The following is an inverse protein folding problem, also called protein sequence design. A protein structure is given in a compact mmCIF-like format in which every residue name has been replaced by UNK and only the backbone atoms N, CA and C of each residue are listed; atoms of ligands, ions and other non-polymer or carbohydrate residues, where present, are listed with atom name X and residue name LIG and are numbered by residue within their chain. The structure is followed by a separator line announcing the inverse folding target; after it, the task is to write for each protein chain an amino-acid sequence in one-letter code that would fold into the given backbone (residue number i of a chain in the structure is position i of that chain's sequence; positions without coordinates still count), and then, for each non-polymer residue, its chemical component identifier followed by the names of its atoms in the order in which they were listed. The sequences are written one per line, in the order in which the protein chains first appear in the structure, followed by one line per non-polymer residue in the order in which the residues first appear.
data_IF_424675515244
#
_entry.id   IF_424675515244
#
_cell.length_a   1.000
_cell.length_b   1.000
_cell.length_c   1.000
_cell.angle_alpha   90.00
_cell.angle_beta   90.00
_cell.angle_gamma   90.00
#
_symmetry.space_group_name_H-M   'P 1'
#
loop_
_entity.id
_entity.type
_entity.pdbx_description
1 polymer ?
#
# COMPACT_ATOMS: atom_id res chain seq x y z
N UNK A 1 62.06 6.67 51.68
CA UNK A 1 60.60 7.58 52.42
C UNK A 1 59.58 6.64 51.64
N UNK A 2 58.33 6.48 52.38
CA UNK A 2 57.67 5.21 52.66
C UNK A 2 55.79 5.65 51.57
N UNK A 3 55.77 4.59 51.25
CA UNK A 3 54.89 4.49 50.41
C UNK A 3 53.26 5.64 50.57
N UNK A 4 53.02 5.80 49.67
CA UNK A 4 51.44 6.41 49.40
C UNK A 4 50.36 5.90 49.19
N UNK A 5 49.26 5.75 50.00
CA UNK A 5 47.85 4.75 49.91
C UNK A 5 47.48 4.77 48.81
N UNK A 6 46.97 3.19 48.23
CA UNK A 6 46.09 3.29 46.85
C UNK A 6 44.64 2.60 47.46
N UNK A 7 44.07 3.72 48.04
CA UNK A 7 42.47 2.98 48.73
C UNK A 7 41.37 3.41 47.59
N UNK A 8 40.58 2.82 47.54
CA UNK A 8 39.06 2.70 46.99
C UNK A 8 38.79 4.25 46.16
N UNK A 9 38.44 4.02 44.93
CA UNK A 9 37.56 4.83 44.53
C UNK A 9 36.60 3.79 43.54
N UNK A 10 35.70 3.21 44.20
CA UNK A 10 35.02 2.11 43.84
C UNK A 10 34.55 3.15 42.20
N UNK A 11 34.77 1.71 41.28
CA UNK A 11 34.30 1.62 39.88
C UNK A 11 32.34 1.57 39.90
N UNK A 12 32.18 2.90 40.11
CA UNK A 12 30.63 2.53 39.71
C UNK A 12 30.43 1.85 38.70
N UNK A 13 30.56 1.06 38.09
CA UNK A 13 30.05 -0.01 36.42
C UNK A 13 28.42 0.89 36.17
N UNK A 14 29.00 2.02 35.33
CA UNK A 14 27.94 2.55 34.41
C UNK A 14 27.15 1.36 33.92
N UNK A 15 26.53 0.63 34.85
CA UNK A 15 25.09 -0.62 33.85
C UNK A 15 24.59 0.14 32.40
N UNK A 16 25.62 0.84 31.72
CA UNK A 16 24.84 0.84 30.41
C UNK A 16 23.67 -0.36 30.21
N UNK A 17 22.58 0.24 30.38
CA UNK A 17 21.33 -0.53 29.93
C UNK A 17 21.98 -0.88 28.74
N UNK A 18 22.11 -1.94 27.83
CA UNK A 18 22.46 -2.36 26.63
C UNK A 18 20.95 -2.79 26.46
N UNK A 19 20.04 -2.04 26.05
CA UNK A 19 18.81 -1.97 25.07
C UNK A 19 19.73 -2.91 23.96
N UNK A 20 19.65 -4.26 24.54
CA UNK A 20 19.87 -5.14 23.19
C UNK A 20 18.26 -4.86 22.29
N UNK A 21 18.46 -4.42 20.85
CA UNK A 21 18.30 -4.18 19.90
C UNK A 21 18.55 -5.57 19.43
N UNK A 22 17.60 -6.57 20.17
CA UNK A 22 17.17 -8.21 19.37
C UNK A 22 16.92 -7.58 17.80
N UNK A 23 17.55 -8.59 16.84
CA UNK A 23 17.91 -8.08 15.52
C UNK A 23 16.24 -8.93 15.20
N UNK A 24 15.06 -7.74 15.07
CA UNK A 24 13.84 -8.08 15.00
C UNK A 24 13.85 -9.24 13.50
N UNK A 25 13.49 -10.39 13.28
CA UNK A 25 13.23 -11.23 12.05
C UNK A 25 12.57 -10.83 11.00
N UNK A 26 13.59 -10.70 10.05
CA UNK A 26 12.91 -10.06 9.02
C UNK A 26 11.26 -10.47 8.64
N UNK A 27 10.68 -11.92 8.72
CA UNK A 27 9.61 -12.56 9.08
C UNK A 27 8.72 -11.73 10.11
N UNK A 28 8.71 -11.72 10.91
CA UNK A 28 8.31 -11.21 12.19
C UNK A 28 7.91 -8.91 11.43
N UNK A 29 8.98 -8.71 11.13
CA UNK A 29 8.56 -7.40 9.97
C UNK A 29 7.68 -7.81 9.32
N UNK A 30 7.45 -8.52 8.19
CA UNK A 30 7.07 -8.87 7.68
C UNK A 30 5.46 -9.06 7.40
N UNK A 31 5.12 -9.94 8.87
CA UNK A 31 3.92 -10.18 9.37
C UNK A 31 3.04 -9.08 9.70
N UNK A 32 4.35 -8.64 10.94
CA UNK A 32 3.81 -7.15 11.42
C UNK A 32 3.26 -5.83 10.29
N UNK A 33 3.62 -5.81 9.20
CA UNK A 33 2.93 -5.33 7.98
C UNK A 33 1.95 -5.72 7.01
N UNK A 34 1.86 -6.60 7.49
CA UNK A 34 0.66 -7.72 6.56
C UNK A 34 1.61 -7.45 5.15
N UNK A 35 2.62 -7.55 4.82
CA UNK A 35 3.21 -7.60 3.22
C UNK A 35 3.85 -9.01 2.71
N UNK A 36 3.57 -9.99 3.17
CA UNK A 36 3.55 -10.97 2.95
C UNK A 36 2.93 -12.00 2.12
N UNK A 37 1.39 -11.43 1.71
CA UNK A 37 0.90 -11.95 0.56
C UNK A 37 1.69 -10.71 -0.32
N UNK A 38 2.19 -9.83 -0.90
CA UNK A 38 2.77 -8.79 -1.17
C UNK A 38 4.32 -10.00 -2.04
N UNK A 39 4.76 -10.45 -1.39
CA UNK A 39 6.18 -10.73 -1.54
C UNK A 39 5.76 -12.31 -2.30
N UNK A 40 4.72 -12.53 -1.94
CA UNK A 40 4.70 -14.19 -2.82
C UNK A 40 3.37 -13.55 -4.30
N UNK A 41 3.18 -12.24 -4.46
CA UNK A 41 2.63 -11.96 -5.79
C UNK A 41 3.18 -12.13 -6.99
N UNK A 42 2.98 -12.85 -8.21
CA UNK A 42 3.08 -12.79 -9.41
C UNK A 42 3.69 -11.72 -9.70
N UNK A 43 4.80 -11.94 -10.40
CA UNK A 43 5.94 -10.05 -10.91
C UNK A 43 4.73 -9.38 -11.93
N UNK A 44 3.48 -9.91 -12.41
CA UNK A 44 3.19 -9.23 -13.30
C UNK A 44 1.65 -8.49 -12.76
N UNK A 45 1.48 -9.11 -11.04
CA UNK A 45 0.66 -8.39 -10.27
C UNK A 45 1.25 -7.07 -9.25
N UNK A 46 2.38 -7.44 -9.66
CA UNK A 46 3.82 -6.11 -8.97
C UNK A 46 3.51 -4.94 -10.26
N UNK A 47 3.63 -5.04 -11.33
CA UNK A 47 3.47 -4.14 -12.49
C UNK A 47 2.18 -3.36 -12.42
N UNK A 48 1.30 -4.22 -12.37
CA UNK A 48 -0.16 -3.51 -12.26
C UNK A 48 0.07 -2.72 -11.34
N UNK A 49 0.13 -3.18 -9.74
CA UNK A 49 0.03 -2.15 -8.64
C UNK A 49 0.89 -1.07 -8.64
N UNK A 50 2.20 -1.21 -9.41
CA UNK A 50 2.76 -0.01 -9.65
C UNK A 50 2.38 1.18 -9.58
N UNK A 51 1.05 1.70 -10.46
CA UNK A 51 0.53 2.42 -10.82
C UNK A 51 -0.11 2.75 -10.02
N UNK A 52 0.07 4.37 -8.69
CA UNK A 52 -0.70 4.70 -8.28
C UNK A 52 -2.55 5.17 -8.56
N UNK A 53 -2.55 5.72 -9.81
CA UNK A 53 -3.90 5.57 -10.48
C UNK A 53 -4.74 4.65 -10.25
N UNK A 54 -3.82 2.99 -10.81
CA UNK A 54 -4.68 1.44 -10.64
C UNK A 54 -4.91 1.20 -9.24
N UNK A 55 -3.93 1.53 -8.23
CA UNK A 55 -4.48 1.63 -6.88
C UNK A 55 -5.75 2.22 -6.40
N UNK A 56 -5.65 3.86 -6.19
CA UNK A 56 -6.60 4.34 -5.95
C UNK A 56 -8.07 4.21 -6.92
N UNK A 57 -7.64 3.63 -8.18
CA UNK A 57 -9.11 2.79 -8.66
C UNK A 57 -9.95 1.52 -7.84
N UNK A 58 -8.89 0.59 -7.49
CA UNK A 58 -9.00 -0.26 -6.69
C UNK A 58 -9.60 -0.36 -5.10
N UNK A 59 -8.92 1.09 -4.46
CA UNK A 59 -9.11 1.53 -3.30
C UNK A 59 -10.92 1.62 -3.37
N UNK A 60 -11.16 2.70 -4.28
CA UNK A 60 -12.79 3.59 -4.56
C UNK A 60 -13.15 2.22 -4.46
N UNK A 61 -13.38 1.61 -5.20
CA UNK A 61 -14.19 0.17 -5.55
C UNK A 61 -13.97 -0.70 -4.63
N UNK A 62 -13.30 -1.25 -3.65
CA UNK A 62 -13.35 -2.06 -2.51
C UNK A 62 -14.00 -1.05 -1.43
N UNK A 63 -13.83 0.11 -1.65
CA UNK A 63 -14.65 1.27 -0.43
C UNK A 63 -16.23 1.65 -0.64
N UNK A 64 -16.77 1.15 -1.85
CA UNK A 64 -17.65 1.42 -2.31
C UNK A 64 -19.13 -0.20 -1.77
N UNK A 65 -19.66 0.57 -0.98
CA UNK A 65 -21.03 0.04 -0.73
C UNK A 65 -21.52 -1.21 -2.09
N UNK A 66 -20.97 -1.08 -3.10
CA UNK A 66 -21.75 -1.98 -4.92
C UNK A 66 -20.95 -1.54 -5.52
N UNK A 67 -21.16 -2.04 -6.79
CA UNK A 67 -20.42 -1.60 -7.73
C UNK A 67 -21.05 0.06 -8.35
N UNK A 68 -19.82 0.41 -9.01
CA UNK A 68 -19.67 1.83 -9.42
C UNK A 68 -19.78 2.27 -10.98
N UNK A 69 -20.19 2.67 -11.71
CA UNK A 69 -20.49 3.07 -12.83
C UNK A 69 -18.96 3.92 -13.11
N UNK A 70 -18.21 3.39 -13.97
CA UNK A 70 -17.06 4.50 -14.78
C UNK A 70 -17.08 6.27 -14.86
N UNK A 71 -18.44 6.58 -14.80
CA UNK A 71 -18.71 7.85 -14.49
C UNK A 71 -18.45 8.14 -13.37
N UNK A 72 -18.82 7.25 -12.20
CA UNK A 72 -19.20 7.23 -10.70
C UNK A 72 -17.23 7.45 -10.19
N UNK A 73 -16.99 6.38 -10.23
CA UNK A 73 -15.69 5.96 -10.26
C UNK A 73 -14.66 6.95 -10.83
N UNK A 74 -14.72 7.38 -12.05
CA UNK A 74 -13.67 8.37 -12.61
C UNK A 74 -13.91 9.86 -11.53
N UNK A 75 -15.23 10.38 -10.84
CA UNK A 75 -15.58 11.35 -10.47
C UNK A 75 -14.56 11.15 -8.99
N UNK A 76 -14.78 9.82 -8.38
CA UNK A 76 -14.21 9.64 -7.12
C UNK A 76 -12.46 9.78 -7.12
N UNK A 77 -11.63 8.84 -8.38
CA UNK A 77 -10.73 8.76 -7.85
C UNK A 77 -10.08 10.09 -8.07
N UNK A 78 -10.59 10.96 -9.43
CA UNK A 78 -10.21 12.65 -9.27
C UNK A 78 -10.04 13.27 -7.62
N UNK A 79 -11.08 12.95 -6.69
CA UNK A 79 -11.63 13.22 -5.77
C UNK A 79 -10.16 13.36 -4.98
N UNK A 80 -9.92 11.67 -4.87
CA UNK A 80 -9.18 11.01 -4.05
C UNK A 80 -7.57 11.44 -4.58
N UNK A 81 -7.26 11.54 -6.02
CA UNK A 81 -6.57 12.44 -6.58
C UNK A 81 -5.20 13.36 -5.58
N UNK A 82 -6.46 14.56 -5.39
CA UNK A 82 -5.54 15.38 -4.84
C UNK A 82 -4.58 15.94 -5.12
N UNK A 83 -4.37 15.36 -6.52
CA UNK A 83 -2.55 15.33 -7.19
C UNK A 83 -3.07 15.66 -8.36
N UNK A 84 -2.96 16.94 -8.93
CA UNK A 84 -2.53 17.50 -10.31
C UNK A 84 -3.50 16.95 -11.34
N UNK A 85 -4.63 18.30 -12.04
CA UNK A 85 -4.86 18.56 -13.34
C UNK A 85 -5.44 17.20 -14.12
N UNK A 86 -5.69 16.17 -13.51
CA UNK A 86 -7.02 15.73 -13.82
C UNK A 86 -8.51 15.74 -14.09
N UNK A 87 -8.83 16.19 -15.41
CA UNK A 87 -10.39 16.70 -15.38
C UNK A 87 -11.12 15.30 -15.45
N UNK A 88 -12.35 15.08 -14.66
CA UNK A 88 -13.13 14.06 -14.93
C UNK A 88 -13.37 13.07 -16.03
N UNK A 89 -13.35 13.96 -17.26
CA UNK A 89 -13.31 13.71 -18.66
C UNK A 89 -11.69 12.54 -19.15
N UNK A 90 -11.04 13.66 -18.59
CA UNK A 90 -9.37 12.99 -19.12
C UNK A 90 -9.29 11.35 -17.97
N UNK A 91 -9.99 11.34 -16.87
CA UNK A 91 -9.87 10.21 -15.98
C UNK A 91 -10.64 9.19 -16.63
N UNK A 92 -11.67 9.45 -17.25
CA UNK A 92 -12.46 8.49 -18.11
C UNK A 92 -11.86 7.79 -18.61
N UNK A 93 -11.85 8.81 -19.80
CA UNK A 93 -10.72 8.11 -21.51
C UNK A 93 -9.66 7.43 -20.94
N UNK A 94 -8.85 7.35 -19.27
CA UNK A 94 -8.05 7.08 -18.90
C UNK A 94 -8.30 5.50 -18.29
N UNK A 95 -9.13 5.80 -17.77
CA UNK A 95 -10.12 4.18 -17.47
C UNK A 95 -10.77 3.47 -18.28
N UNK A 96 -11.19 3.97 -19.38
CA UNK A 96 -11.58 2.92 -20.04
C UNK A 96 -10.78 2.36 -20.97
N UNK A 97 -9.74 3.29 -21.57
CA UNK A 97 -8.51 2.69 -22.21
C UNK A 97 -7.47 1.92 -22.26
N UNK A 98 -7.18 2.09 -20.29
CA UNK A 98 -5.75 2.36 -19.87
C UNK A 98 -5.75 1.47 -18.54
N UNK A 99 -6.79 2.04 -17.45
CA UNK A 99 -6.75 1.17 -16.27
C UNK A 99 -7.19 -0.25 -16.16
N UNK A 100 -9.06 -0.17 -16.58
CA UNK A 100 -9.73 -1.15 -16.76
C UNK A 100 -8.93 -2.03 -17.32
N UNK A 101 -8.62 -1.89 -18.81
CA UNK A 101 -8.20 -2.79 -19.65
C UNK A 101 -7.31 -3.85 -18.80
N UNK A 102 -7.00 -3.33 -18.32
CA UNK A 102 -5.09 -3.91 -17.49
C UNK A 102 -5.81 -4.61 -16.20
N UNK A 103 -6.63 -4.38 -15.20
CA UNK A 103 -7.02 -4.38 -14.22
C UNK A 103 -7.84 -5.62 -14.49
N UNK A 104 -8.78 -6.00 -15.17
CA UNK A 104 -9.22 -6.75 -16.27
C UNK A 104 -8.55 -8.01 -16.57
N UNK A 105 -7.24 -7.83 -17.61
CA UNK A 105 -6.80 -8.65 -17.79
C UNK A 105 -5.92 -9.58 -16.44
N UNK A 106 -5.96 -8.73 -15.17
CA UNK A 106 -5.34 -9.79 -14.25
C UNK A 106 -6.47 -9.88 -13.35
N UNK A 107 -7.87 -10.13 -13.60
CA UNK A 107 -8.92 -10.61 -12.90
C UNK A 107 -9.04 -9.96 -11.64
N UNK A 108 -8.52 -8.26 -11.51
CA UNK A 108 -8.65 -7.82 -10.40
C UNK A 108 -9.95 -7.09 -10.10
N UNK A 109 -10.64 -6.82 -11.33
CA UNK A 109 -12.22 -5.79 -11.38
C UNK A 109 -12.41 -7.28 -12.47
N UNK A 110 -14.15 -6.84 -12.69
CA UNK A 110 -15.16 -7.39 -13.42
C UNK A 110 -16.12 -6.20 -13.89
N UNK A 111 -16.47 -6.45 -15.39
CA UNK A 111 -17.24 -6.17 -16.05
C UNK A 111 -18.60 -6.94 -15.91
N UNK A 112 -20.11 -6.10 -14.82
CA UNK A 112 -21.07 -6.47 -14.87
C UNK A 112 -22.05 -5.37 -15.77
N UNK A 113 -23.14 -5.89 -16.47
CA UNK A 113 -24.06 -5.77 -17.30
C UNK A 113 -25.60 -6.11 -17.00
N UNK A 114 -25.63 -6.18 -15.58
CA UNK A 114 -26.90 -6.81 -15.55
C UNK A 114 -28.06 -5.54 -15.44
N UNK A 115 -27.91 -4.16 -15.38
CA UNK A 115 -28.78 -2.97 -15.38
C UNK A 115 -28.07 -2.33 -17.23
N UNK A 116 -29.03 -1.58 -17.45
CA UNK A 116 -28.81 -0.68 -18.28
C UNK A 116 -27.47 0.63 -18.34
N UNK A 117 -26.96 0.01 -17.20
CA UNK A 117 -25.47 1.29 -16.41
C UNK A 117 -24.56 -0.02 -17.01
N UNK A 118 -23.77 0.12 -17.09
CA UNK A 118 -22.47 -0.81 -17.23
C UNK A 118 -21.62 -0.39 -15.50
N UNK A 119 -21.78 -1.50 -14.98
CA UNK A 119 -20.54 -1.42 -14.11
C UNK A 119 -19.25 -2.42 -13.22
N UNK A 120 -18.97 -1.73 -13.05
CA UNK A 120 -17.54 -1.72 -12.05
C UNK A 120 -16.85 -2.22 -11.08
N UNK A 121 -16.54 -3.77 -10.22
CA UNK A 121 -16.47 -3.88 -8.91
C UNK A 121 -14.93 -5.16 -8.98
N UNK A 122 -14.80 -5.03 -7.77
CA UNK A 122 -13.77 -5.87 -7.69
C UNK A 122 -13.88 -7.06 -7.31
N UNK A 123 -13.31 -7.87 -7.57
CA UNK A 123 -13.46 -9.39 -8.23
C UNK A 123 -13.13 -10.45 -6.75
#
# INVERSE_FOLDING_TARGET
MIQMSGDDLSGRRCESDRIAEQPVSIDEVLQRHGITPFLDAPAELHTILSSPFRKCVLIELAQADGPLTPEELARRVVEYEEVEVTTRSKALVRLHHIHLPKLRSCGAVKKNNYSNDYVIEVV
#
